data_IF_024650726664
#
_entry.id   IF_024650726664
#
_cell.length_a   1.000
_cell.length_b   1.000
_cell.length_c   1.000
_cell.angle_alpha   90.00
_cell.angle_beta   90.00
_cell.angle_gamma   90.00
#
_symmetry.space_group_name_H-M   'P 1'
#
loop_
_entity.id
_entity.type
_entity.pdbx_description
1 polymer ?
#
# COMPACT_ATOMS: atom_id res chain seq x y z
N UNK A 1 -38.93 -22.36 -40.57
CA UNK A 1 -37.54 -22.14 -40.36
C UNK A 1 -36.33 -21.23 -40.84
N UNK A 2 -36.14 -20.86 -41.90
CA UNK A 2 -34.82 -19.93 -41.97
C UNK A 2 -35.23 -18.73 -41.77
N UNK A 3 -35.96 -18.05 -41.71
CA UNK A 3 -36.26 -16.91 -40.59
C UNK A 3 -35.59 -16.80 -39.10
N UNK A 4 -36.50 -17.98 -38.69
CA UNK A 4 -35.65 -18.28 -37.29
C UNK A 4 -34.18 -18.49 -37.05
N UNK A 5 -33.46 -19.19 -37.85
CA UNK A 5 -32.30 -19.50 -37.83
C UNK A 5 -31.35 -18.06 -38.23
N UNK A 6 -32.18 -17.14 -39.35
CA UNK A 6 -31.39 -15.90 -39.22
C UNK A 6 -31.34 -14.79 -38.07
N UNK A 7 -32.55 -14.83 -37.44
CA UNK A 7 -33.04 -14.30 -36.16
C UNK A 7 -32.27 -14.57 -35.12
N UNK A 8 -32.46 -15.69 -34.90
CA UNK A 8 -30.43 -16.25 -33.74
C UNK A 8 -29.36 -16.19 -33.81
N UNK A 9 -29.08 -15.70 -35.61
CA UNK A 9 -27.65 -15.56 -35.99
C UNK A 9 -27.33 -13.95 -36.11
N UNK A 10 -28.62 -13.25 -35.96
CA UNK A 10 -28.79 -11.50 -35.70
C UNK A 10 -28.57 -10.95 -34.16
N UNK A 11 -29.21 -12.22 -33.22
CA UNK A 11 -29.49 -12.16 -31.96
C UNK A 11 -27.76 -11.98 -31.16
N UNK A 12 -26.86 -13.03 -32.01
CA UNK A 12 -25.87 -13.12 -31.78
C UNK A 12 -24.64 -11.96 -31.95
N UNK A 13 -24.70 -10.61 -32.77
CA UNK A 13 -24.28 -9.59 -33.12
C UNK A 13 -24.61 -8.76 -32.44
N UNK A 14 -25.86 -8.42 -31.33
CA UNK A 14 -25.99 -7.23 -30.55
C UNK A 14 -25.06 -7.84 -29.15
N UNK A 15 -24.06 -8.12 -29.16
CA UNK A 15 -23.29 -7.58 -27.86
C UNK A 15 -23.25 -6.32 -27.91
N UNK A 16 -23.41 -5.35 -26.43
CA UNK A 16 -23.00 -4.37 -26.22
C UNK A 16 -21.56 -3.82 -26.80
N UNK A 17 -21.58 -2.74 -27.93
CA UNK A 17 -20.29 -2.41 -28.40
C UNK A 17 -19.60 -2.03 -27.15
N UNK A 18 -18.40 -2.49 -26.37
CA UNK A 18 -17.34 -1.93 -25.70
C UNK A 18 -17.67 -0.63 -25.06
N UNK A 19 -18.28 -0.88 -23.50
CA UNK A 19 -17.86 -0.12 -22.52
C UNK A 19 -16.44 -0.45 -22.74
N UNK A 20 -15.73 0.54 -22.35
CA UNK A 20 -14.41 0.83 -22.13
C UNK A 20 -13.88 -0.10 -21.39
N UNK A 21 -13.25 -1.55 -21.42
CA UNK A 21 -13.31 -2.90 -20.47
C UNK A 21 -11.99 -2.39 -19.62
N UNK A 22 -12.46 -1.85 -18.41
CA UNK A 22 -11.41 -1.40 -17.39
C UNK A 22 -10.42 -2.93 -17.05
N UNK A 23 -9.51 -2.66 -17.63
CA UNK A 23 -8.51 -4.18 -17.89
C UNK A 23 -8.08 -5.08 -16.39
N UNK A 24 -8.43 -4.08 -15.61
CA UNK A 24 -8.38 -4.63 -14.16
C UNK A 24 -9.89 -4.52 -13.11
N UNK A 25 -9.63 -5.14 -12.27
CA UNK A 25 -11.29 -5.18 -11.30
C UNK A 25 -11.15 -4.46 -9.80
N UNK A 26 -11.77 -3.78 -9.65
CA UNK A 26 -11.72 -3.20 -8.07
C UNK A 26 -11.52 -3.86 -6.85
N UNK A 27 -10.64 -3.56 -5.98
CA UNK A 27 -10.33 -4.78 -5.12
C UNK A 27 -11.68 -4.63 -4.10
N UNK A 28 -12.47 -5.85 -3.68
CA UNK A 28 -13.26 -6.09 -2.83
C UNK A 28 -12.34 -6.01 -1.02
N UNK A 29 -11.18 -6.44 -1.27
CA UNK A 29 -10.32 -6.74 0.13
C UNK A 29 -9.99 -5.18 0.40
N UNK A 30 -10.00 -4.12 0.16
CA UNK A 30 -9.62 -2.53 0.72
C UNK A 30 -10.65 -2.34 1.45
N UNK A 31 -11.75 -2.24 1.26
CA UNK A 31 -13.39 -2.09 2.02
C UNK A 31 -13.49 -3.28 3.48
N UNK A 32 -12.41 -4.02 3.48
CA UNK A 32 -12.93 -4.98 4.59
C UNK A 32 -11.42 -5.57 5.12
N UNK A 33 -10.58 -5.76 4.57
CA UNK A 33 -9.49 -6.09 5.71
C UNK A 33 -8.53 -5.17 5.29
N UNK A 34 -8.80 -4.39 4.08
CA UNK A 34 -7.87 -2.94 4.22
C UNK A 34 -8.30 -2.12 5.66
N UNK A 35 -9.80 -1.84 5.99
CA UNK A 35 -10.09 -1.67 7.20
C UNK A 35 -9.39 -1.93 8.17
N UNK A 36 -9.65 -3.11 8.65
CA UNK A 36 -9.08 -4.12 9.65
C UNK A 36 -7.03 -3.32 9.94
N UNK A 37 -6.37 -3.68 8.90
CA UNK A 37 -5.21 -2.97 8.79
C UNK A 37 -4.77 -1.68 9.32
N UNK A 38 -5.96 -0.83 8.34
CA UNK A 38 -5.97 0.81 8.97
C UNK A 38 -6.48 0.75 10.17
N UNK A 39 -7.22 0.00 10.96
CA UNK A 39 -7.51 0.26 12.38
C UNK A 39 -6.12 -0.04 13.41
N UNK A 40 -5.51 -1.00 12.70
CA UNK A 40 -4.17 -1.58 13.17
C UNK A 40 -2.99 -0.56 12.95
N UNK A 41 -2.72 0.30 12.23
CA UNK A 41 -2.01 1.21 11.99
C UNK A 41 -1.42 1.73 10.86
N UNK A 42 -1.92 0.33 9.68
CA UNK A 42 -1.40 0.22 8.45
C UNK A 42 -1.39 1.22 7.51
N UNK A 43 -0.43 1.52 6.66
CA UNK A 43 -0.68 2.80 5.76
C UNK A 43 -0.93 2.03 4.31
N UNK A 44 -2.06 2.75 3.36
CA UNK A 44 -1.80 2.63 1.99
C UNK A 44 -1.34 3.86 1.32
N UNK A 45 -0.69 2.75 0.92
CA UNK A 45 0.22 4.33 -0.58
C UNK A 45 0.00 3.65 -2.25
N UNK A 46 0.66 4.49 -3.16
CA UNK A 46 0.37 3.82 -4.32
C UNK A 46 1.36 2.94 -5.10
N UNK A 47 1.36 1.89 -5.90
CA UNK A 47 2.11 1.41 -6.64
C UNK A 47 2.21 1.54 -8.17
N UNK A 48 0.69 1.56 -8.46
CA UNK A 48 0.71 1.84 -9.64
C UNK A 48 -0.43 1.59 -10.31
N UNK A 49 -0.84 1.65 -11.56
CA UNK A 49 -2.01 1.35 -12.34
C UNK A 49 -1.97 0.51 -13.11
N UNK A 50 -2.70 -0.92 -13.63
CA UNK A 50 -2.23 -1.27 -14.61
C UNK A 50 -2.04 -1.14 -16.21
N UNK A 51 -3.01 -0.25 -16.29
CA UNK A 51 -3.24 0.15 -17.57
C UNK A 51 -2.53 1.32 -17.79
N UNK A 52 -1.52 1.80 -16.64
CA UNK A 52 -0.58 2.85 -16.96
C UNK A 52 0.68 2.80 -16.31
N UNK A 53 1.99 3.52 -17.71
CA UNK A 53 3.12 3.29 -17.93
C UNK A 53 3.77 4.47 -17.35
N UNK A 54 5.02 4.17 -15.97
CA UNK A 54 5.35 4.68 -15.22
C UNK A 54 6.37 5.70 -16.42
N UNK A 55 6.66 4.82 -17.57
CA UNK A 55 7.92 5.63 -18.64
C UNK A 55 7.04 6.66 -19.73
N UNK A 56 6.17 6.66 -19.69
CA UNK A 56 5.27 7.32 -20.97
C UNK A 56 4.41 8.92 -19.93
N UNK A 57 4.03 8.14 -19.05
CA UNK A 57 3.20 9.19 -18.36
C UNK A 57 3.14 9.15 -16.15
N UNK A 58 4.31 9.10 -16.05
CA UNK A 58 4.29 8.98 -14.62
C UNK A 58 3.55 9.96 -13.94
N UNK A 59 2.75 11.13 -13.79
CA UNK A 59 1.74 11.68 -13.62
C UNK A 59 0.11 11.38 -13.55
N UNK A 60 -0.22 10.08 -14.87
CA UNK A 60 -1.20 9.50 -14.75
C UNK A 60 -1.25 8.43 -13.99
N UNK A 61 -0.41 7.61 -13.74
CA UNK A 61 0.01 6.36 -13.26
C UNK A 61 -0.17 7.12 -11.87
N UNK A 62 0.16 8.59 -10.97
CA UNK A 62 0.04 8.70 -9.99
C UNK A 62 -1.56 8.96 -9.65
N UNK A 63 -1.85 10.17 -10.44
CA UNK A 63 -3.21 10.37 -10.38
C UNK A 63 -4.42 9.60 -10.24
N UNK A 64 -4.38 8.41 -11.24
CA UNK A 64 -5.24 7.59 -11.58
C UNK A 64 -5.11 6.92 -10.03
N UNK A 65 -4.15 6.42 -9.57
CA UNK A 65 -4.27 5.87 -8.19
C UNK A 65 -3.91 5.82 -7.01
N UNK A 66 -4.39 7.33 -7.02
CA UNK A 66 -4.53 8.48 -5.93
C UNK A 66 -6.38 8.44 -6.04
N UNK A 67 -6.80 9.00 -7.24
CA UNK A 67 -8.34 8.64 -7.10
C UNK A 67 -8.62 6.93 -6.69
N UNK A 68 -7.71 5.86 -7.27
CA UNK A 68 -8.40 4.59 -6.89
C UNK A 68 -7.87 4.14 -5.18
N UNK A 69 -7.39 4.92 -4.41
CA UNK A 69 -7.07 4.75 -3.49
C UNK A 69 -8.49 5.29 -2.72
N UNK A 70 -8.45 6.59 -3.05
CA UNK A 70 -9.05 7.43 -2.20
C UNK A 70 -10.87 7.23 -2.63
N UNK A 71 -10.86 6.31 -3.46
CA UNK A 71 -12.11 6.16 -3.74
C UNK A 71 -12.82 4.66 -2.64
N UNK A 72 -11.68 4.12 -2.60
CA UNK A 72 -11.82 2.58 -1.71
C UNK A 72 -11.44 2.82 -0.18
N UNK A 73 -10.50 3.41 -0.02
CA UNK A 73 -10.11 3.63 1.52
C UNK A 73 -9.13 4.93 1.99
N UNK A 74 -9.43 5.21 3.06
CA UNK A 74 -8.41 6.12 4.08
C UNK A 74 -7.17 5.69 4.22
N UNK A 75 -5.47 6.49 3.36
CA UNK A 75 -4.68 6.37 3.46
C UNK A 75 -3.88 5.61 4.65
N UNK A 76 -4.33 6.34 5.87
CA UNK A 76 -4.10 6.33 7.21
C UNK A 76 -4.82 6.63 8.23
N UNK A 77 -5.29 6.12 9.33
CA UNK A 77 -5.77 6.52 10.16
C UNK A 77 -5.56 7.64 11.09
N UNK A 78 -4.64 8.55 10.84
CA UNK A 78 -3.97 9.67 10.99
C UNK A 78 -4.84 11.01 9.70
N UNK A 79 -5.02 10.29 8.32
CA UNK A 79 -5.41 11.51 7.30
C UNK A 79 -5.94 10.41 6.15
N UNK A 80 -6.73 10.74 5.25
CA UNK A 80 -7.61 10.45 4.25
C UNK A 80 -6.16 10.49 2.98
N UNK A 81 -5.46 11.41 3.23
CA UNK A 81 -4.27 11.39 1.78
C UNK A 81 -3.59 10.78 1.66
N UNK A 82 -3.12 9.86 0.56
CA UNK A 82 -2.04 8.83 0.59
C UNK A 82 -0.95 10.22 0.39
N UNK A 83 0.42 9.36 1.24
CA UNK A 83 1.74 9.85 1.08
C UNK A 83 2.66 9.39 0.63
N UNK A 84 2.48 7.60 -0.12
CA UNK A 84 3.38 7.32 -0.26
C UNK A 84 3.17 6.75 -1.58
N UNK A 85 4.07 6.22 -2.56
CA UNK A 85 3.90 6.06 -3.98
C UNK A 85 4.98 5.22 -4.35
N UNK A 86 5.35 4.39 -5.11
CA UNK A 86 6.32 3.71 -5.48
C UNK A 86 7.03 4.48 -6.75
N UNK A 87 8.40 4.52 -7.14
CA UNK A 87 8.74 4.83 -8.55
C UNK A 87 9.82 4.23 -8.88
N UNK A 88 9.75 3.99 -10.22
CA UNK A 88 10.61 3.31 -11.08
C UNK A 88 12.35 4.36 -11.06
N UNK A 89 13.35 3.41 -11.35
CA UNK A 89 14.71 4.63 -10.91
C UNK A 89 14.99 5.03 -12.65
N UNK A 90 14.02 4.83 -13.42
CA UNK A 90 13.92 5.59 -14.92
C UNK A 90 13.58 7.48 -14.73
N UNK A 91 12.29 7.63 -13.36
CA UNK A 91 12.23 8.98 -13.68
C UNK A 91 13.32 9.91 -13.62
N UNK A 92 12.98 11.23 -13.59
CA UNK A 92 13.91 12.28 -13.72
C UNK A 92 13.56 13.28 -12.16
N UNK A 93 14.33 14.14 -11.76
CA UNK A 93 13.99 14.70 -10.81
C UNK A 93 12.60 15.46 -10.88
N UNK A 94 12.10 16.62 -11.63
CA UNK A 94 11.18 17.30 -12.82
C UNK A 94 10.08 16.19 -12.05
N UNK A 95 9.93 14.86 -12.73
CA UNK A 95 8.58 13.91 -12.60
C UNK A 95 8.78 13.70 -11.22
N UNK A 96 9.68 13.61 -10.28
CA UNK A 96 9.30 13.36 -8.90
C UNK A 96 8.72 14.42 -8.57
N UNK A 97 9.24 15.87 -8.50
CA UNK A 97 8.41 16.85 -8.60
C UNK A 97 6.90 17.18 -8.71
N UNK A 98 6.84 16.36 -9.95
CA UNK A 98 5.53 17.11 -10.14
C UNK A 98 4.76 15.56 -9.53
N UNK A 99 4.95 14.58 -9.54
CA UNK A 99 4.46 13.44 -8.30
C UNK A 99 3.92 14.11 -6.63
N UNK A 100 4.89 14.92 -6.69
CA UNK A 100 4.90 15.33 -4.95
C UNK A 100 4.19 16.50 -5.30
N UNK A 101 3.90 17.64 -6.56
CA UNK A 101 2.71 18.51 -6.21
C UNK A 101 1.57 17.72 -6.26
N UNK A 102 1.30 15.96 -7.08
CA UNK A 102 0.03 15.25 -6.40
C UNK A 102 0.15 14.61 -5.01
N UNK A 103 0.52 15.39 -4.40
CA UNK A 103 0.90 15.27 -2.56
C UNK A 103 1.22 13.58 -2.10
N UNK A 104 1.84 12.99 -2.90
CA UNK A 104 2.55 12.05 -2.50
C UNK A 104 4.38 12.57 -1.99
N UNK A 105 4.69 12.21 -0.82
CA UNK A 105 5.82 12.84 -0.27
C UNK A 105 7.19 12.03 0.13
N UNK A 106 6.44 10.72 -0.37
CA UNK A 106 7.11 9.81 -0.62
C UNK A 106 7.32 8.87 -1.63
N UNK A 107 8.28 8.91 -2.29
CA UNK A 107 8.10 8.14 -3.62
C UNK A 107 9.02 6.53 -4.15
N UNK A 108 9.31 6.32 -2.81
CA UNK A 108 10.10 4.98 -2.80
C UNK A 108 11.32 4.63 -2.31
N UNK A 109 11.56 3.60 -2.40
CA UNK A 109 13.05 3.16 -1.23
C UNK A 109 14.41 3.10 -2.49
N UNK A 110 14.07 2.90 -3.87
CA UNK A 110 15.07 2.74 -4.87
C UNK A 110 14.61 3.56 -5.98
N UNK A 111 15.42 4.69 -5.92
CA UNK A 111 14.38 5.56 -7.26
C UNK A 111 15.86 6.21 -8.04
N UNK A 112 16.75 5.75 -7.75
CA UNK A 112 18.35 6.22 -8.22
C UNK A 112 18.42 7.35 -8.15
N UNK A 113 17.74 8.35 -7.61
CA UNK A 113 17.99 9.76 -7.02
C UNK A 113 18.85 10.12 -6.57
N UNK A 114 20.24 11.27 -6.81
CA UNK A 114 21.14 11.66 -5.79
C UNK A 114 20.14 11.68 -4.34
N UNK A 115 19.28 13.00 -4.82
CA UNK A 115 18.88 13.40 -3.27
C UNK A 115 18.56 11.88 -2.73
N UNK A 116 18.35 11.55 -1.44
CA UNK A 116 18.23 10.07 -0.94
C UNK A 116 18.61 10.66 0.98
N UNK A 117 17.97 10.12 1.82
CA UNK A 117 18.34 9.70 3.51
C UNK A 117 18.28 8.06 3.47
N UNK A 118 18.46 8.18 4.75
CA UNK A 118 18.63 6.86 5.59
C UNK A 118 19.28 5.59 5.01
N UNK A 119 20.29 5.70 4.49
CA UNK A 119 21.63 5.17 4.02
C UNK A 119 22.45 4.35 5.08
N UNK A 120 22.32 5.86 6.26
CA UNK A 120 23.22 4.74 7.66
C UNK A 120 22.24 5.74 8.71
N UNK A 121 22.55 5.50 9.70
CA UNK A 121 21.71 6.27 11.07
C UNK A 121 21.73 7.47 10.97
N UNK A 122 22.90 8.13 10.47
CA UNK A 122 23.37 9.85 10.74
C UNK A 122 22.90 10.39 9.52
N UNK A 123 22.45 9.26 8.49
CA UNK A 123 22.34 10.44 6.96
C UNK A 123 20.82 10.88 6.91
N UNK A 124 19.84 11.90 7.89
CA UNK A 124 19.00 12.54 8.42
C UNK A 124 18.40 13.28 6.85
N UNK A 125 16.95 12.79 6.60
CA UNK A 125 17.03 14.32 5.51
C UNK A 125 16.62 15.32 6.00
N UNK A 126 17.62 16.13 5.22
CA UNK A 126 17.74 17.71 5.60
C UNK A 126 16.76 18.49 4.81
N UNK A 127 15.67 17.71 3.60
CA UNK A 127 14.80 18.32 2.60
C UNK A 127 14.12 17.45 2.59
N UNK A 128 12.60 18.14 1.79
CA UNK A 128 11.48 17.48 1.18
C UNK A 128 11.92 16.26 0.45
N UNK A 129 12.51 16.46 -0.61
CA UNK A 129 13.33 15.76 -1.73
C UNK A 129 14.27 14.18 -1.19
N UNK A 130 15.07 14.54 -0.07
CA UNK A 130 15.66 12.96 -0.02
C UNK A 130 14.41 12.25 1.07
N UNK A 131 13.07 12.41 0.98
CA UNK A 131 12.55 11.53 1.24
C UNK A 131 11.46 10.85 -0.48
N UNK A 132 12.02 11.12 -0.78
CA UNK A 132 12.01 10.30 -2.56
C UNK A 132 12.69 9.02 -2.84
N UNK A 133 13.67 9.30 -2.22
CA UNK A 133 14.85 8.17 -2.06
C UNK A 133 15.10 7.57 -0.70
N UNK A 134 14.07 6.44 -0.29
CA UNK A 134 14.79 6.55 1.18
C UNK A 134 15.35 4.96 1.55
N UNK A 135 16.25 4.61 0.31
CA UNK A 135 17.39 3.51 0.45
C UNK A 135 16.19 2.00 1.03
N UNK A 136 17.03 0.76 0.96
CA UNK A 136 16.56 -0.27 1.46
C UNK A 136 17.62 -0.86 2.99
N UNK A 137 17.52 0.58 3.91
CA UNK A 137 18.87 0.02 4.83
C UNK A 137 18.38 -1.26 5.73
N UNK A 138 17.43 -1.46 5.94
CA UNK A 138 16.84 -2.99 6.75
C UNK A 138 16.88 -3.86 5.24
N UNK A 139 16.70 -4.07 4.52
CA UNK A 139 17.37 -5.34 3.74
C UNK A 139 15.24 -5.39 3.28
N UNK A 140 15.38 -6.89 3.55
CA UNK A 140 13.86 -7.70 2.73
C UNK A 140 13.72 -8.15 4.19
N UNK A 141 12.35 -8.30 3.96
CA UNK A 141 11.31 -9.43 5.05
C UNK A 141 11.42 -10.91 4.50
N UNK A 142 12.04 -11.18 2.85
CA UNK A 142 11.82 -12.07 2.37
C UNK A 142 12.78 -13.48 2.96
N UNK A 143 12.38 -14.58 3.01
CA UNK A 143 13.44 -15.54 3.58
C UNK A 143 14.19 -16.02 2.56
N UNK A 144 15.49 -16.27 3.15
CA UNK A 144 16.73 -16.05 2.41
C UNK A 144 17.04 -15.00 1.41
N UNK A 145 16.43 -13.84 1.63
CA UNK A 145 17.10 -12.93 1.21
C UNK A 145 17.38 -11.73 2.49
N UNK A 146 16.31 -11.74 3.61
CA UNK A 146 17.12 -11.27 4.86
C UNK A 146 18.06 -12.01 5.55
N UNK A 147 19.21 -10.65 6.11
CA UNK A 147 20.24 -10.75 6.56
C UNK A 147 20.25 -10.19 8.40
N UNK A 148 19.54 -11.39 9.10
CA UNK A 148 18.93 -10.69 10.57
C UNK A 148 20.32 -10.21 10.80
N UNK A 149 21.71 -10.66 11.15
CA UNK A 149 23.07 -9.74 11.87
C UNK A 149 23.42 -8.63 11.20
N UNK A 150 23.23 -8.35 10.03
CA UNK A 150 23.12 -6.90 9.10
C UNK A 150 21.97 -6.16 9.61
N UNK A 151 20.59 -6.51 10.08
CA UNK A 151 19.49 -6.00 10.15
C UNK A 151 19.60 -5.45 11.70
N UNK A 152 19.99 -6.23 12.24
CA UNK A 152 20.22 -6.00 14.43
C UNK A 152 21.74 -4.97 14.29
N UNK A 153 22.54 -4.46 13.79
CA UNK A 153 23.78 -3.89 13.24
C UNK A 153 22.75 -2.43 13.56
N UNK A 154 22.00 -2.68 11.75
CA UNK A 154 21.22 -1.03 11.54
C UNK A 154 20.31 -0.91 12.83
N UNK A 155 19.82 -1.60 13.28
CA UNK A 155 18.77 -1.33 14.47
C UNK A 155 19.44 -0.35 15.63
N UNK A 156 20.66 -1.23 15.97
CA UNK A 156 21.22 -0.76 17.07
C UNK A 156 21.88 0.23 16.85
N UNK A 157 22.35 1.38 15.45
CA UNK A 157 22.99 2.06 14.97
C UNK A 157 22.05 3.13 15.26
N UNK A 158 21.03 3.01 15.36
CA UNK A 158 19.74 4.16 15.53
C UNK A 158 19.03 4.40 14.32
N UNK A 159 18.65 5.45 13.94
CA UNK A 159 18.01 6.17 12.70
C UNK A 159 17.04 5.65 12.19
N UNK A 160 16.32 5.66 10.91
CA UNK A 160 15.64 5.15 10.03
C UNK A 160 15.58 3.76 9.45
N UNK A 161 15.15 2.53 9.72
CA UNK A 161 15.51 1.55 9.16
C UNK A 161 14.31 1.06 8.28
N UNK A 162 14.72 1.57 7.15
CA UNK A 162 13.61 1.22 5.91
C UNK A 162 13.47 -0.35 5.43
N UNK A 163 12.99 -1.49 5.34
CA UNK A 163 12.47 -2.83 4.87
C UNK A 163 11.57 -2.23 3.70
N UNK A 164 11.63 -3.69 2.81
CA UNK A 164 11.21 -3.89 1.96
C UNK A 164 10.18 -5.41 2.17
N UNK A 165 9.04 -5.25 1.56
CA UNK A 165 8.06 -7.05 1.76
C UNK A 165 7.62 -6.95 0.12
N UNK A 166 7.76 -8.17 -0.65
CA UNK A 166 7.13 -8.52 -1.91
C UNK A 166 6.99 -10.36 -1.42
N UNK A 167 5.19 -10.35 -1.19
CA UNK A 167 4.60 -11.29 -1.22
C UNK A 167 4.27 -12.68 -2.36
N UNK A 168 4.08 -11.66 -3.46
CA UNK A 168 4.55 -12.75 -4.81
C UNK A 168 5.49 -12.37 -5.80
N UNK A 169 6.11 -13.36 -6.36
CA UNK A 169 7.04 -13.15 -7.97
C UNK A 169 6.75 -13.95 -8.90
N UNK A 170 5.78 -12.98 -9.59
CA UNK A 170 5.40 -13.66 -10.79
C UNK A 170 4.08 -15.04 -10.05
N UNK A 171 4.15 -16.39 -10.54
CA UNK A 171 3.41 -16.75 -9.69
C UNK A 171 3.78 -17.82 -7.93
N UNK A 172 5.12 -17.51 -7.78
CA UNK A 172 5.22 -17.95 -6.88
C UNK A 172 5.01 -16.98 -5.27
N UNK A 173 4.63 -17.35 -4.57
CA UNK A 173 4.12 -16.97 -3.28
C UNK A 173 6.14 -16.78 -2.13
N UNK A 174 6.22 -15.60 -2.27
CA UNK A 174 7.45 -15.79 -1.00
C UNK A 174 6.41 -16.11 0.09
N UNK A 175 7.99 -16.67 1.05
CA UNK A 175 7.30 -16.25 2.28
C UNK A 175 8.33 -15.46 3.39
N UNK A 176 8.24 -15.36 4.60
CA UNK A 176 8.83 -14.18 5.49
C UNK A 176 9.68 -14.88 5.96
N UNK A 177 10.82 -14.54 6.53
CA UNK A 177 12.05 -14.81 7.19
C UNK A 177 11.50 -14.53 8.82
N UNK A 178 11.03 -16.05 9.26
CA UNK A 178 10.00 -15.94 10.19
C UNK A 178 11.60 -15.61 11.69
N UNK A 179 12.89 -16.02 11.50
CA UNK A 179 13.68 -15.74 12.68
C UNK A 179 14.05 -13.85 12.75
N UNK A 180 13.90 -13.04 11.64
CA UNK A 180 13.91 -11.79 11.09
C UNK A 180 12.82 -11.20 12.03
N UNK A 181 11.20 -11.84 11.67
CA UNK A 181 10.31 -11.23 12.28
C UNK A 181 10.42 -11.13 13.75
N UNK A 182 10.74 -12.74 14.08
CA UNK A 182 10.94 -12.94 15.60
C UNK A 182 11.49 -12.06 16.26
N UNK A 183 13.07 -11.53 16.16
CA UNK A 183 13.94 -10.77 16.29
C UNK A 183 13.15 -9.02 16.24
N UNK A 184 12.74 -9.24 15.26
CA UNK A 184 11.98 -8.14 15.39
C UNK A 184 10.95 -7.61 16.87
N UNK A 185 9.98 -8.48 17.07
CA UNK A 185 8.94 -8.34 18.03
C UNK A 185 9.89 -8.05 19.36
N UNK A 186 11.21 -9.31 19.72
CA UNK A 186 11.55 -8.62 20.97
C UNK A 186 12.45 -7.51 20.92
N UNK A 187 12.38 -6.63 20.22
CA UNK A 187 12.48 -4.87 20.55
C UNK A 187 12.08 -3.87 20.91
N UNK A 188 11.91 -3.47 22.13
CA UNK A 188 10.85 -2.67 22.84
C UNK A 188 12.00 -1.22 22.87
N UNK A 189 12.61 -0.84 21.98
CA UNK A 189 13.85 -0.04 21.71
C UNK A 189 13.68 0.80 19.85
N UNK A 190 12.70 0.44 19.59
CA UNK A 190 12.77 0.25 18.32
C UNK A 190 10.79 1.27 17.53
N UNK A 191 10.22 2.40 16.96
CA UNK A 191 9.46 3.04 16.58
C UNK A 191 8.51 1.72 15.63
N UNK A 192 7.88 1.21 15.34
CA UNK A 192 7.30 0.18 14.65
C UNK A 192 6.09 1.46 13.69
N UNK A 193 6.82 1.56 12.50
CA UNK A 193 5.68 3.00 11.74
C UNK A 193 5.69 2.45 10.37
N UNK A 194 5.34 3.91 10.01
CA UNK A 194 5.23 3.72 8.24
C UNK A 194 5.57 4.58 7.71
N UNK A 195 5.79 4.81 6.23
CA UNK A 195 6.39 5.58 5.67
C UNK A 195 6.13 7.42 5.67
N UNK A 196 4.39 7.38 5.55
CA UNK A 196 3.87 8.40 6.22
C UNK A 196 3.55 9.65 7.30
N UNK A 197 3.43 8.30 8.45
CA UNK A 197 4.03 8.08 9.67
C UNK A 197 5.34 9.12 10.28
N UNK A 198 6.25 8.68 9.82
CA UNK A 198 7.68 8.92 9.50
C UNK A 198 7.54 10.21 8.78
N UNK A 199 7.21 10.23 7.65
CA UNK A 199 7.89 11.55 7.15
C UNK A 199 6.54 12.29 7.99
N UNK A 200 5.39 12.37 8.41
CA UNK A 200 4.98 13.35 8.76
C UNK A 200 4.93 13.79 10.47
N UNK A 201 5.73 12.86 10.76
CA UNK A 201 6.46 13.07 12.50
C UNK A 201 8.03 14.42 12.31
N UNK A 202 8.31 13.70 10.75
CA UNK A 202 9.90 14.80 10.46
C UNK A 202 9.33 15.77 10.32
N UNK A 203 8.21 16.11 9.40
CA UNK A 203 8.10 17.01 8.56
C UNK A 203 7.91 18.42 9.47
N UNK A 204 7.18 18.14 11.02
CA UNK A 204 6.89 19.15 11.82
C UNK A 204 8.49 19.84 12.38
N UNK A 205 10.09 19.37 12.03
CA UNK A 205 10.54 20.39 11.86
C UNK A 205 10.95 21.36 10.75
N UNK A 206 10.16 21.47 9.63
CA UNK A 206 9.83 22.63 9.13
C UNK A 206 9.29 23.47 9.57
N UNK A 207 8.24 23.29 10.36
CA UNK A 207 7.34 24.48 11.47
C UNK A 207 6.68 23.82 12.59
N UNK A 208 6.57 24.17 13.00
CA UNK A 208 6.07 23.91 14.91
C UNK A 208 5.55 25.59 15.77
N UNK A 209 4.81 25.39 16.18
CA UNK A 209 4.12 26.27 17.26
C UNK A 209 3.99 25.65 18.18
N UNK A 210 3.50 26.06 19.62
CA UNK A 210 3.53 25.99 20.71
C UNK A 210 2.69 26.85 21.43
N UNK A 211 1.93 26.84 22.69
CA UNK A 211 1.93 27.41 23.92
C UNK A 211 1.34 26.92 24.66
N UNK A 212 2.12 27.43 26.34
CA UNK A 212 2.07 26.89 27.22
C UNK A 212 1.78 27.95 28.25
N UNK A 213 1.18 27.53 29.44
CA UNK A 213 0.59 28.31 30.42
C UNK A 213 0.50 27.54 31.72
N UNK A 214 1.38 28.08 32.52
CA UNK A 214 1.20 27.43 34.26
C UNK A 214 -0.04 28.34 34.76
N UNK A 215 -1.09 27.49 35.33
CA UNK A 215 -2.32 28.14 36.24
C UNK A 215 -1.86 27.53 37.39
N UNK A 216 -1.00 28.31 38.25
CA UNK A 216 -1.31 27.30 39.79
C UNK A 216 -0.38 26.25 39.60
N UNK A 217 -0.72 24.79 39.81
CA UNK A 217 0.02 23.72 39.77
C UNK A 217 -0.66 23.08 38.18
N UNK A 218 -1.65 23.55 37.27
CA UNK A 218 -1.92 23.14 35.91
C UNK A 218 -1.07 23.97 35.16
N UNK A 219 -0.41 22.78 34.59
CA UNK A 219 0.94 23.41 33.18
C UNK A 219 -0.20 23.11 31.93
N UNK A 220 -0.74 24.13 31.19
CA UNK A 220 -1.51 23.84 30.15
C UNK A 220 -0.67 23.84 28.83
N UNK A 221 -0.60 23.02 28.30
CA UNK A 221 0.38 22.94 26.67
C UNK A 221 -0.79 22.41 25.34
N UNK A 222 -0.20 23.33 24.44
CA UNK A 222 -1.20 22.81 23.12
C UNK A 222 -0.12 23.42 22.09
N UNK A 223 0.54 21.98 21.26
CA UNK A 223 0.51 21.81 20.40
C UNK A 223 -0.24 22.58 18.92
N UNK A 224 0.32 23.52 18.56
CA UNK A 224 -0.65 24.62 17.89
C UNK A 224 -0.19 24.00 15.76
N UNK A 225 -1.46 24.23 14.98
CA UNK A 225 -1.91 24.30 13.50
C UNK A 225 -1.81 25.64 13.25
N UNK A 226 -0.86 26.48 12.72
CA UNK A 226 -1.02 27.75 12.38
C UNK A 226 -1.32 27.55 10.72
N UNK A 227 -2.13 28.40 10.13
CA UNK A 227 -2.09 28.42 8.55
C UNK A 227 -0.81 28.56 8.03
N UNK A 228 0.18 29.22 8.45
CA UNK A 228 1.83 29.48 8.45
C UNK A 228 2.36 27.94 7.99
N UNK A 229 2.54 27.12 9.06
CA UNK A 229 3.25 25.94 8.67
C UNK A 229 2.00 24.64 8.09
N UNK A 230 0.60 24.73 8.06
CA UNK A 230 0.07 24.33 7.24
C UNK A 230 0.50 24.67 6.06
N UNK A 231 0.93 26.25 5.21
CA UNK A 231 1.15 25.75 4.25
C UNK A 231 2.29 25.21 3.51
N UNK A 232 3.78 25.01 4.33
CA UNK A 232 4.70 24.78 3.90
C UNK A 232 4.37 23.04 4.08
N UNK A 233 3.65 22.17 4.86
CA UNK A 233 3.66 20.52 4.65
C UNK A 233 1.99 20.38 4.35
N UNK A 234 1.56 20.96 3.46
CA UNK A 234 0.10 20.58 3.21
C UNK A 234 -0.32 19.30 3.23
N UNK A 235 0.16 18.43 3.24
CA UNK A 235 -0.29 17.02 2.75
C UNK A 235 0.02 16.52 4.27
N UNK A 236 0.63 16.95 5.17
CA UNK A 236 0.98 16.26 6.46
C UNK A 236 0.00 15.80 7.31
N UNK A 237 -0.25 14.66 7.79
CA UNK A 237 -0.66 14.17 8.77
C UNK A 237 -0.76 14.68 10.29
N UNK A 238 -1.64 14.18 10.73
CA UNK A 238 -2.11 15.24 12.10
C UNK A 238 -1.46 14.28 13.14
N UNK A 239 -0.36 13.77 13.35
CA UNK A 239 0.47 12.59 13.88
C UNK A 239 0.59 13.49 15.60
N UNK A 240 0.83 12.44 16.29
CA UNK A 240 1.11 12.92 17.85
C UNK A 240 2.63 13.09 17.58
N UNK A 241 2.77 14.33 18.34
CA UNK A 241 4.69 14.86 18.47
C UNK A 241 4.57 14.56 20.42
N UNK A 242 6.10 13.94 20.37
CA UNK A 242 6.92 14.21 21.23
C UNK A 242 7.30 14.85 21.79
N UNK A 243 6.65 15.75 22.67
CA UNK A 243 7.72 16.80 23.27
C UNK A 243 8.59 16.35 24.60
N UNK A 244 9.48 16.94 24.95
CA UNK A 244 9.94 16.82 26.13
C UNK A 244 10.01 18.11 27.16
N UNK A 245 9.92 18.08 28.52
CA UNK A 245 9.25 19.09 29.26
C UNK A 245 9.91 18.94 30.82
N UNK A 246 11.01 19.62 30.86
CA UNK A 246 11.97 19.58 32.39
C UNK A 246 10.76 20.10 33.33
N UNK A 247 10.37 19.55 34.45
CA UNK A 247 9.54 19.75 35.24
C UNK A 247 10.16 20.17 36.73
N UNK A 248 11.26 20.25 36.67
CA UNK A 248 11.74 20.62 37.94
C UNK A 248 11.83 20.00 39.00
N UNK A 249 12.15 18.79 39.03
CA UNK A 249 11.55 18.09 40.30
C UNK A 249 10.24 18.08 40.82
N UNK A 250 9.82 18.51 40.21
CA UNK A 250 7.47 18.27 40.56
C UNK A 250 7.43 17.41 39.73
N UNK A 251 6.16 16.32 40.59
CA UNK A 251 5.82 15.08 40.07
C UNK A 251 4.46 15.38 39.41
N UNK A 252 4.17 14.84 38.05
CA UNK A 252 3.17 14.66 37.42
C UNK A 252 1.82 13.95 38.21
N UNK A 253 0.85 14.59 38.59
CA UNK A 253 -0.08 13.84 39.10
C UNK A 253 -1.05 13.12 37.96
N UNK A 254 -1.42 14.07 37.19
CA UNK A 254 -2.29 13.21 36.03
C UNK A 254 -2.03 14.45 34.77
N UNK A 255 -2.63 13.87 33.30
CA UNK A 255 -2.68 14.68 32.77
C UNK A 255 -3.84 13.76 31.61
N UNK A 256 -4.64 14.75 30.90
CA UNK A 256 -5.81 14.08 29.93
C UNK A 256 -5.85 13.73 29.30
N UNK A 257 -4.59 12.65 29.44
CA UNK A 257 -3.88 11.49 28.07
C UNK A 257 -3.58 10.17 28.91
N UNK A 258 -3.77 8.91 28.22
CA UNK A 258 -3.41 8.10 28.78
C UNK A 258 -1.64 7.81 29.53
N UNK A 259 -1.39 7.19 30.07
CA UNK A 259 0.01 6.95 30.48
C UNK A 259 0.63 6.25 29.73
N UNK A 260 1.59 6.05 28.80
CA UNK A 260 2.45 5.28 28.42
C UNK A 260 3.35 4.52 28.83
N UNK A 261 4.11 3.64 28.30
CA UNK A 261 5.05 2.53 28.59
C UNK A 261 6.73 3.52 27.47
N UNK A 262 7.81 3.63 28.34
CA UNK A 262 8.54 4.13 27.78
C UNK A 262 9.13 2.66 26.52
N UNK A 263 8.59 1.61 26.89
CA UNK A 263 8.69 0.60 25.72
C UNK A 263 7.39 0.93 24.46
N UNK A 264 6.70 1.46 24.61
CA UNK A 264 5.45 1.95 23.59
C UNK A 264 6.11 2.09 22.12
N UNK A 265 5.87 1.31 21.46
CA UNK A 265 6.26 1.35 20.29
C UNK A 265 5.64 1.73 18.92
N UNK A 266 3.96 1.73 19.65
CA UNK A 266 2.98 2.30 18.38
C UNK A 266 2.81 3.74 18.70
N UNK A 267 2.70 4.67 17.49
CA UNK A 267 2.53 6.14 17.73
C UNK A 267 1.21 6.40 18.02
N UNK A 268 1.04 6.95 19.37
CA UNK A 268 -0.12 7.33 19.74
C UNK A 268 -0.09 8.63 20.77
N UNK A 269 -0.95 9.01 20.68
CA UNK A 269 -1.13 10.34 22.02
C UNK A 269 -1.13 9.54 23.69
N UNK A 270 -0.01 10.17 24.52
CA UNK A 270 0.26 9.53 25.93
C UNK A 270 1.18 10.54 26.04
N UNK A 271 1.53 9.95 27.56
CA UNK A 271 2.69 10.73 28.23
C UNK A 271 3.47 9.97 29.29
N UNK A 272 4.71 10.17 29.42
CA UNK A 272 5.11 9.32 30.56
C UNK A 272 6.68 10.11 30.79
N UNK A 273 7.30 9.64 31.87
CA UNK A 273 8.06 10.19 33.14
C UNK A 273 8.91 9.79 33.07
N UNK A 274 10.03 9.76 32.82
CA UNK A 274 11.65 9.26 32.91
C UNK A 274 12.25 10.04 33.11
N UNK A 275 13.33 10.19 34.59
CA UNK A 275 14.70 11.03 35.12
C UNK A 275 13.97 12.43 34.93
N UNK A 276 13.22 12.78 35.66
CA UNK A 276 12.47 14.38 35.90
C UNK A 276 12.30 14.82 34.45
N UNK A 277 12.11 14.54 33.46
CA UNK A 277 11.74 14.79 32.16
C UNK A 277 10.59 14.14 31.85
N UNK A 278 9.01 15.03 31.41
CA UNK A 278 8.04 14.74 30.68
C UNK A 278 8.32 14.44 28.93
N UNK A 279 7.55 13.21 28.66
CA UNK A 279 7.71 12.53 27.37
C UNK A 279 6.10 13.35 27.30
N UNK A 280 5.88 14.61 26.33
CA UNK A 280 4.35 14.47 26.09
C UNK A 280 3.98 13.70 24.41
N UNK A 281 3.09 13.00 24.33
CA UNK A 281 3.06 13.11 22.68
C UNK A 281 1.45 13.04 22.16
N UNK A 282 1.57 13.96 21.66
CA UNK A 282 -0.07 14.80 21.32
C UNK A 282 -0.08 15.43 20.27
N UNK A 283 -1.09 15.31 19.14
CA UNK A 283 -1.54 16.06 18.11
C UNK A 283 -1.85 17.60 18.30
N UNK A 284 -1.67 18.30 16.54
CA UNK A 284 -2.03 19.55 17.00
C UNK A 284 -2.83 19.66 16.98
N UNK A 285 -3.24 20.45 17.70
CA UNK A 285 -4.87 21.30 18.08
C UNK A 285 -5.03 20.67 19.53
N UNK A 286 -4.65 19.63 20.05
CA UNK A 286 -4.84 19.01 21.61
C UNK A 286 -4.13 19.91 22.67
N UNK A 287 -5.31 20.16 23.60
CA UNK A 287 -4.63 20.66 24.42
C UNK A 287 -4.67 20.13 25.69
N UNK A 288 -3.27 20.27 26.09
CA UNK A 288 -2.70 18.99 27.31
C UNK A 288 -3.18 19.67 28.68
N UNK A 289 -3.76 18.94 29.71
CA UNK A 289 -3.57 19.82 30.62
C UNK A 289 -2.92 18.92 31.74
N UNK A 290 -1.43 19.48 32.42
CA UNK A 290 -0.81 18.70 33.25
C UNK A 290 -0.84 19.48 34.61
N UNK A 291 -1.59 18.57 35.73
CA UNK A 291 -1.28 18.76 36.85
C UNK A 291 -0.52 18.19 37.80
N UNK A 292 0.64 19.23 38.59
CA UNK A 292 1.54 18.68 39.17
C UNK A 292 0.98 18.89 40.55
N UNK A 293 2.44 18.07 40.99
CA UNK A 293 2.19 18.22 43.14
C UNK A 293 2.15 19.85 43.17
N UNK A 294 3.15 20.44 43.09
CA UNK A 294 3.30 21.79 43.64
C UNK A 294 4.00 22.68 41.92
N UNK A 295 3.78 24.19 42.62
CA UNK A 295 4.04 25.10 41.62
C UNK A 295 5.28 25.41 41.53
N UNK A 296 6.01 25.13 40.23
CA UNK A 296 7.15 25.44 40.18
C UNK A 296 7.39 25.80 38.75
N UNK A 297 8.93 26.51 38.20
CA UNK A 297 9.24 26.72 37.23
C UNK A 297 9.41 25.22 36.44
N UNK A 298 9.19 25.81 35.09
CA UNK A 298 9.61 24.32 33.99
C UNK A 298 10.03 24.67 32.50
N UNK A 299 10.27 24.22 31.84
CA UNK A 299 10.79 24.71 30.21
C UNK A 299 10.77 23.51 29.54
N UNK A 300 10.43 24.23 28.28
CA UNK A 300 10.08 22.71 27.37
C UNK A 300 11.49 22.39 26.17
N UNK A 301 11.93 21.76 26.66
CA UNK A 301 13.57 21.33 26.16
C UNK A 301 13.11 21.25 24.56
N UNK A 302 12.16 21.11 23.82
CA UNK A 302 11.85 20.57 22.59
C UNK A 302 11.03 19.46 22.19
N UNK A 303 11.76 18.81 21.21
CA UNK A 303 10.96 17.07 20.87
C UNK A 303 11.98 16.56 20.55
N UNK A 304 11.32 14.97 20.23
CA UNK A 304 12.27 14.02 19.71
C UNK A 304 12.68 13.81 18.63
N UNK A 305 13.63 13.06 17.96
CA UNK A 305 13.62 12.56 16.82
C UNK A 305 13.00 12.20 16.50
N UNK A 306 12.01 10.66 16.87
CA UNK A 306 11.60 9.90 16.82
C UNK A 306 10.19 9.82 17.86
N UNK A 307 9.38 9.11 17.58
CA UNK A 307 8.11 8.65 18.66
C UNK A 307 8.61 8.04 20.04
N UNK A 308 8.13 8.71 21.12
CA UNK A 308 8.80 8.10 22.57
C UNK A 308 9.98 8.13 22.80
N UNK A 309 10.85 8.92 22.06
CA UNK A 309 12.17 9.01 22.76
C UNK A 309 12.93 7.93 21.86
N UNK A 310 12.31 6.63 21.40
CA UNK A 310 12.84 5.28 20.56
C UNK A 310 14.29 6.26 19.92
N UNK A 311 15.56 5.44 19.94
CA UNK A 311 16.70 5.94 18.94
C UNK A 311 16.49 5.51 17.45
N UNK A 312 15.74 4.44 16.96
CA UNK A 312 15.25 3.96 16.29
C UNK A 312 13.81 3.95 15.13
N UNK A 313 13.40 4.11 14.09
CA UNK A 313 12.18 3.95 13.38
C UNK A 313 12.67 2.46 12.32
N UNK A 314 11.19 1.95 12.72
CA UNK A 314 11.48 0.59 11.64
C UNK A 314 10.17 0.82 10.08
N UNK A 315 10.18 1.06 9.29
CA UNK A 315 9.55 1.10 8.57
C UNK A 315 9.59 -0.25 7.17
N UNK A 316 8.06 -0.89 7.20
CA UNK A 316 8.14 -1.81 6.01
C UNK A 316 7.62 -1.59 5.13
N UNK A 317 8.02 -1.95 3.70
CA UNK A 317 7.20 -1.53 2.52
C UNK A 317 6.67 -2.75 1.93
N UNK A 318 5.42 -3.19 1.53
CA UNK A 318 4.62 -4.12 0.72
C UNK A 318 4.35 -3.27 -0.43
N UNK A 319 5.52 -3.99 -1.34
CA UNK A 319 5.34 -3.54 -3.15
C UNK A 319 4.74 -4.63 -3.69
N UNK A 320 3.96 -3.71 -4.61
CA UNK A 320 2.92 -4.44 -5.77
C UNK A 320 1.52 -5.28 -4.96
N UNK A 321 1.07 -4.67 -4.43
CA UNK A 321 -0.08 -5.62 -3.20
C UNK A 321 -1.60 -5.15 -3.77
N UNK A 322 -1.47 -6.51 -4.80
CA UNK A 322 -2.60 -6.64 -5.44
C UNK A 322 -3.78 -7.58 -4.45
N UNK A 323 -3.34 -8.45 -3.46
CA UNK A 323 -4.68 -8.74 -2.78
C UNK A 323 -3.58 -8.61 -1.43
N UNK A 324 -4.17 -8.06 -0.54
CA UNK A 324 -4.10 -7.69 1.03
C UNK A 324 -4.44 -9.15 1.74
N UNK A 325 -5.48 -9.71 1.37
CA UNK A 325 -5.29 -10.82 2.26
C UNK A 325 -4.45 -12.05 2.11
N UNK A 326 -4.00 -12.22 0.70
CA UNK A 326 -2.55 -13.40 1.08
C UNK A 326 -1.17 -12.19 1.23
N UNK A 327 -1.34 -11.07 1.69
CA UNK A 327 -0.18 -10.79 1.64
C UNK A 327 0.18 -10.33 3.28
N UNK A 328 -1.32 -9.79 4.03
CA UNK A 328 -1.14 -9.97 5.23
C UNK A 328 -1.17 -11.14 5.97
N UNK A 329 -2.08 -11.54 5.60
CA UNK A 329 -2.54 -12.90 6.41
C UNK A 329 -0.95 -13.45 7.52
N UNK A 330 0.29 -13.55 6.67
CA UNK A 330 1.31 -14.31 7.28
C UNK A 330 1.81 -13.37 8.62
N UNK A 331 1.15 -12.05 9.05
CA UNK A 331 1.61 -10.91 9.76
C UNK A 331 0.70 -10.16 10.43
N UNK A 332 -0.76 -11.27 10.49
CA UNK A 332 -1.80 -11.58 11.46
C UNK A 332 -1.61 -11.76 12.76
N UNK A 333 -0.69 -12.07 13.31
CA UNK A 333 -0.37 -12.50 14.51
C UNK A 333 0.80 -11.49 15.24
N UNK A 334 1.17 -10.69 14.04
CA UNK A 334 2.38 -10.36 14.46
C UNK A 334 1.83 -9.10 14.76
N UNK A 335 1.96 -8.46 16.70
CA UNK A 335 1.02 -7.02 16.05
C UNK A 335 2.13 -5.57 16.15
N UNK A 336 2.95 -5.85 16.63
CA UNK A 336 4.06 -4.69 16.65
C UNK A 336 4.11 -4.11 14.87
N UNK A 337 4.22 -4.89 14.06
CA UNK A 337 4.57 -4.45 12.61
C UNK A 337 3.87 -3.73 12.31
N UNK A 338 4.56 -2.66 11.61
CA UNK A 338 3.51 -1.79 10.92
C UNK A 338 3.83 -1.77 9.03
N UNK A 339 2.88 -1.41 8.00
CA UNK A 339 3.16 -1.46 6.89
C UNK A 339 2.88 -0.65 6.24
N UNK A 340 3.53 0.26 5.15
CA UNK A 340 2.95 0.64 4.23
C UNK A 340 2.55 0.00 3.09
N UNK A 341 1.62 -0.41 2.95
CA UNK A 341 1.43 -1.22 1.55
C UNK A 341 1.27 -0.32 0.24
N UNK A 342 1.60 -1.04 -0.44
CA UNK A 342 1.65 -0.02 -1.90
C UNK A 342 0.72 -0.71 -2.54
N UNK A 343 -0.25 -0.12 -2.82
CA UNK A 343 -1.30 -0.83 -3.57
C UNK A 343 -1.62 -0.45 -5.23
N UNK A 344 -1.81 -2.05 -5.71
CA UNK A 344 -1.86 -2.10 -7.31
C UNK A 344 -3.32 -2.78 -7.84
N UNK A 345 -4.07 -1.99 -8.44
CA UNK A 345 -5.21 -3.05 -8.65
C UNK A 345 -5.48 -4.44 -9.70
N UNK A 346 -6.10 -5.71 -8.92
CA UNK A 346 -5.64 -6.64 -9.72
C UNK A 346 -6.01 -6.66 -11.57
N UNK A 347 -5.03 -6.81 -12.15
CA UNK A 347 -5.41 -6.98 -13.82
C UNK A 347 -6.17 -7.88 -13.68
N UNK A 348 -7.33 -8.13 -14.67
CA UNK A 348 -8.39 -8.98 -15.33
C UNK A 348 -7.84 -9.83 -16.17
N UNK A 349 -7.67 -11.11 -15.68
CA UNK A 349 -7.31 -11.93 -17.09
C UNK A 349 -8.00 -12.40 -17.80
N UNK A 350 -7.77 -11.17 -18.84
CA UNK A 350 -8.78 -11.48 -20.01
C UNK A 350 -8.04 -12.90 -20.78
N UNK A 351 -8.70 -13.91 -20.70
CA UNK A 351 -8.61 -15.07 -20.81
C UNK A 351 -8.71 -14.76 -22.67
N UNK A 352 -7.92 -15.49 -23.08
CA UNK A 352 -7.63 -15.37 -25.12
C UNK A 352 -8.42 -14.88 -25.51
N UNK A 353 -8.32 -13.40 -25.66
CA UNK A 353 -9.59 -13.06 -26.74
C UNK A 353 -9.85 -13.33 -27.94
N UNK A 354 -8.98 -14.06 -29.01
CA UNK A 354 -9.84 -15.04 -29.74
C UNK A 354 -10.95 -16.37 -29.36
N UNK A 355 -10.80 -16.52 -27.99
CA UNK A 355 -11.40 -17.81 -28.09
C UNK A 355 -12.91 -17.62 -28.33
N UNK A 356 -13.43 -16.62 -27.21
CA UNK A 356 -15.02 -16.35 -28.22
C UNK A 356 -15.46 -16.42 -29.89
N UNK A 357 -14.43 -15.64 -30.53
CA UNK A 357 -14.21 -15.51 -31.95
C UNK A 357 -13.84 -17.13 -32.42
N UNK A 358 -13.48 -17.97 -32.13
CA UNK A 358 -12.90 -19.23 -32.02
C UNK A 358 -14.72 -20.30 -32.06
N UNK A 359 -15.00 -19.91 -30.82
CA UNK A 359 -15.90 -20.43 -30.76
C UNK A 359 -17.23 -20.20 -31.41
N UNK A 360 -17.28 -19.45 -31.91
CA UNK A 360 -18.04 -18.98 -33.44
C UNK A 360 -17.68 -19.91 -34.51
N UNK A 361 -16.47 -19.39 -35.23
CA UNK A 361 -15.74 -20.38 -35.98
C UNK A 361 -16.40 -22.24 -35.96
N UNK A 362 -16.37 -22.46 -34.96
CA UNK A 362 -16.69 -23.77 -34.45
C UNK A 362 -17.76 -23.83 -34.68
N UNK A 363 -18.64 -23.00 -34.07
CA UNK A 363 -20.54 -23.47 -34.39
C UNK A 363 -20.92 -23.43 -35.82
N UNK A 364 -20.42 -22.46 -36.17
CA UNK A 364 -20.44 -22.35 -38.19
C UNK A 364 -20.35 -23.48 -38.76
N UNK A 365 -18.52 -23.86 -38.84
CA UNK A 365 -18.09 -25.07 -39.21
C UNK A 365 -18.65 -26.43 -38.94
N UNK A 366 -19.38 -26.39 -37.61
CA UNK A 366 -20.21 -27.75 -37.44
C UNK A 366 -21.26 -27.50 -37.63
N UNK A 367 -21.92 -27.02 -37.79
CA UNK A 367 -23.54 -26.47 -38.47
C UNK A 367 -23.31 -26.58 -40.40
N UNK A 368 -22.47 -26.20 -40.67
CA UNK A 368 -22.50 -26.54 -41.97
C UNK A 368 -21.67 -27.80 -42.10
N UNK A 369 -21.02 -28.50 -41.68
CA UNK A 369 -20.82 -29.93 -41.82
C UNK A 369 -22.21 -30.50 -41.75
N UNK A 370 -22.94 -30.46 -40.43
CA UNK A 370 -24.50 -31.60 -40.72
C UNK A 370 -24.74 -30.95 -41.61
N UNK A 371 -25.26 -29.94 -41.84
CA UNK A 371 -26.14 -29.68 -43.62
C UNK A 371 -25.50 -29.89 -44.55
N UNK A 372 -24.18 -30.44 -44.39
CA UNK A 372 -23.36 -29.99 -45.81
C UNK A 372 -23.64 -32.33 -45.88
N UNK A 373 -23.53 -32.91 -45.00
CA UNK A 373 -24.04 -34.30 -44.42
C UNK A 373 -25.65 -34.63 -44.94
N UNK A 374 -26.45 -34.33 -44.31
CA UNK A 374 -27.51 -34.14 -44.78
C UNK A 374 -28.02 -34.09 -46.13
N UNK A 375 -27.44 -32.84 -45.98
CA UNK A 375 -27.56 -32.64 -48.06
C UNK A 375 -26.91 -33.95 -48.84
N UNK A 376 -25.77 -34.62 -48.61
CA UNK A 376 -25.46 -35.40 -49.33
C UNK A 376 -25.93 -36.80 -49.06
N UNK A 377 -26.63 -36.87 -47.85
CA UNK A 377 -27.37 -38.48 -47.28
C UNK A 377 -28.74 -38.18 -48.38
N UNK A 378 -29.42 -37.06 -48.11
CA UNK A 378 -30.92 -36.74 -49.35
C UNK A 378 -30.31 -37.38 -50.37
N UNK A 379 -28.68 -36.80 -51.37
CA UNK A 379 -28.71 -37.01 -52.77
C UNK A 379 -28.26 -38.47 -52.94
N UNK A 380 -27.66 -39.45 -52.03
CA UNK A 380 -27.37 -40.66 -52.26
C UNK A 380 -28.68 -41.22 -52.04
N UNK A 381 -29.96 -40.96 -51.18
CA UNK A 381 -30.98 -42.26 -51.37
C UNK A 381 -31.74 -41.78 -53.11
N UNK A 382 -31.09 -41.02 -54.11
CA UNK A 382 -31.55 -41.13 -55.03
C UNK A 382 -31.16 -41.65 -56.27
N UNK A 383 -30.05 -42.53 -55.91
CA UNK A 383 -29.61 -43.83 -57.16
C UNK A 383 -28.60 -44.89 -56.15
N UNK A 384 -28.66 -45.84 -56.70
CA UNK A 384 -28.51 -47.04 -57.44
C UNK A 384 -29.02 -48.34 -57.36
N UNK A 385 -29.90 -49.33 -58.14
CA UNK A 385 -29.27 -50.19 -59.10
C UNK A 385 -30.25 -51.08 -60.11
N UNK A 386 -29.85 -51.23 -60.96
CA UNK A 386 -30.38 -51.92 -61.63
C UNK A 386 -29.43 -53.29 -61.97
N UNK A 387 -29.37 -54.24 -61.76
CA UNK A 387 -28.86 -55.19 -62.55
C UNK A 387 -28.99 -56.80 -62.03
N UNK A 388 -29.13 -57.17 -63.48
CA UNK A 388 -29.60 -58.85 -63.42
C UNK A 388 -28.61 -59.83 -63.22
N UNK A 389 -28.75 -61.07 -62.50
CA UNK A 389 -27.93 -62.35 -63.38
C UNK A 389 -28.71 -63.67 -63.44
N UNK A 390 -28.43 -64.19 -64.41
CA UNK A 390 -28.37 -65.20 -64.87
C UNK A 390 -29.10 -66.72 -64.20
N UNK A 391 -30.43 -67.41 -64.62
CA UNK A 391 -29.85 -68.65 -64.54
C UNK A 391 -30.12 -69.62 -65.49
N UNK A 392 -29.05 -70.30 -65.62
CA UNK A 392 -28.77 -71.67 -66.20
C UNK A 392 -29.99 -72.87 -66.44
N UNK A 393 -29.82 -73.05 -67.09
CA UNK A 393 -30.57 -74.78 -68.01
C UNK A 393 -31.94 -74.80 -69.07
N UNK A 394 -31.94 -75.73 -69.76
CA UNK A 394 -31.42 -76.78 -70.50
C UNK A 394 -32.05 -76.93 -71.65
N UNK A 395 -31.12 -77.58 -73.12
CA UNK A 395 -31.23 -78.82 -73.45
C UNK A 395 -31.98 -78.61 -74.70
N UNK A 396 -31.22 -79.28 -75.68
CA UNK A 396 -32.01 -79.83 -77.41
C UNK A 396 -32.92 -79.08 -78.47
N UNK A 397 -32.87 -78.78 -79.34
CA UNK A 397 -31.55 -79.42 -80.82
C UNK A 397 -31.55 -78.84 -81.93
#
# INVERSE_FOLDING_TARGET
>A
MRFLVLLLLFSATYSPVLAEEATWKSDGWLATIGLERLDKGDEFGCYGMPDANWEADPVAVTSQCRQYLGDHIEASRWGGNALSVYTPDSLSASEHEDIADLGFMIHGDNTGLRHSAWHNAEDEPKDLWDWHNLGRRGGSLELGMANQSALEKELDAGGLVNLYWIGRIHDAIVRHDKDVVAMLEERDDVWFTTWGEAWSYWSINRCHEFSHELNGTTLVFTSLQTPECQSLTPFRWNVPITWVIDLNNSEVTSINLPEISSEENQLQSGWRVEQNLLYLSVQNGFTAQINLTYSTDYDILGRTSFFNNHSTALTITGHSTTDLFSWSKRFDDHQDLRFTWLVMPQLIDQGIAWLPAAAVVIAVSTLSLIFWVVKKDLNQDNFPDGLIPDIHSSEEK
#
